data_IF_691502112855
#
_entry.id   IF_691502112855
#
_cell.length_a   1.000
_cell.length_b   1.000
_cell.length_c   1.000
_cell.angle_alpha   90.00
_cell.angle_beta   90.00
_cell.angle_gamma   90.00
#
_symmetry.space_group_name_H-M   'P 1'
#
loop_
_entity.id
_entity.type
_entity.pdbx_description
1 polymer ?
#
# COMPACT_ATOMS: atom_id res chain seq x y z
N UNK A 1 14.85 4.82 5.57
CA UNK A 1 12.82 4.21 6.02
C UNK A 1 12.51 5.06 7.08
N UNK A 2 11.78 6.14 6.85
CA UNK A 2 11.21 6.90 7.98
C UNK A 2 9.80 6.17 8.36
N UNK A 3 9.75 5.49 9.90
CA UNK A 3 8.09 5.07 9.97
C UNK A 3 8.14 5.98 11.21
N UNK A 4 6.34 6.41 10.90
CA UNK A 4 6.46 7.72 12.02
C UNK A 4 4.50 7.02 11.89
N UNK A 5 3.97 7.60 13.33
CA UNK A 5 2.27 7.66 13.58
C UNK A 5 1.69 9.07 13.85
N UNK A 6 1.00 9.69 12.82
CA UNK A 6 0.27 11.11 12.74
C UNK A 6 -1.02 11.17 13.44
N UNK A 7 -1.42 11.64 14.23
CA UNK A 7 -3.11 11.93 14.50
C UNK A 7 -3.99 12.26 13.56
N UNK A 8 -5.26 11.85 13.22
CA UNK A 8 -5.99 12.41 12.82
C UNK A 8 -6.99 13.16 13.47
N UNK A 9 -7.42 14.63 13.13
CA UNK A 9 -7.88 15.64 13.53
C UNK A 9 -8.78 15.98 13.01
N UNK A 10 -10.32 16.27 13.63
CA UNK A 10 -11.17 17.35 13.07
C UNK A 10 -10.89 18.79 13.06
N UNK A 11 -11.08 19.43 11.81
CA UNK A 11 -10.56 20.73 11.35
C UNK A 11 -12.17 21.75 11.75
N UNK A 12 -12.03 22.28 12.33
CA UNK A 12 -13.08 23.57 12.18
C UNK A 12 -12.94 25.23 12.38
N UNK A 13 -13.05 26.00 11.94
CA UNK A 13 -12.62 27.22 11.58
C UNK A 13 -11.18 27.44 12.37
N UNK A 14 -10.41 26.37 11.16
CA UNK A 14 -8.90 26.61 11.23
C UNK A 14 -8.37 25.90 12.95
N UNK A 15 -9.15 25.21 13.21
CA UNK A 15 -8.60 24.61 14.86
C UNK A 15 -8.82 23.13 14.71
N UNK A 16 -7.94 22.77 15.29
CA UNK A 16 -7.98 21.23 15.63
C UNK A 16 -9.34 20.85 16.97
N UNK A 17 -10.41 20.38 16.47
CA UNK A 17 -11.51 19.96 17.29
C UNK A 17 -11.07 18.89 18.01
N UNK A 18 -11.11 17.21 17.82
CA UNK A 18 -11.29 16.52 18.34
C UNK A 18 -10.35 15.08 17.59
N UNK A 19 -9.79 14.33 17.84
CA UNK A 19 -8.69 13.27 17.41
C UNK A 19 -10.44 12.21 16.71
N UNK A 20 -9.81 11.94 15.59
CA UNK A 20 -10.74 10.86 15.08
C UNK A 20 -10.08 9.89 14.68
N UNK A 21 -8.92 9.31 14.58
CA UNK A 21 -7.84 8.12 14.11
C UNK A 21 -6.04 8.58 14.13
N UNK A 22 -5.96 7.80 13.50
CA UNK A 22 -4.93 8.12 13.38
C UNK A 22 -4.11 7.40 11.74
N UNK A 23 -2.93 8.25 11.51
CA UNK A 23 -2.34 7.60 10.03
C UNK A 23 -0.89 7.26 10.56
N UNK A 24 -0.88 5.71 10.08
CA UNK A 24 0.95 5.26 10.11
C UNK A 24 1.01 5.43 8.77
N UNK A 25 2.39 6.16 8.61
CA UNK A 25 3.75 6.41 7.70
C UNK A 25 4.70 5.15 7.72
N UNK A 26 5.18 5.21 6.46
CA UNK A 26 6.30 4.01 6.13
C UNK A 26 6.62 4.80 5.07
N UNK A 27 7.80 5.76 5.08
CA UNK A 27 8.55 6.36 4.09
C UNK A 27 9.82 5.95 3.36
N UNK A 28 10.11 5.84 2.48
CA UNK A 28 11.51 5.66 1.94
C UNK A 28 11.71 6.61 0.35
N UNK A 29 13.23 6.57 0.53
CA UNK A 29 13.47 7.65 -1.23
C UNK A 29 12.68 7.68 -2.14
N UNK A 30 11.85 6.37 -2.27
CA UNK A 30 11.23 6.51 -3.74
C UNK A 30 9.47 6.73 -3.76
N UNK A 31 9.03 5.98 -2.79
CA UNK A 31 7.74 5.52 -2.37
C UNK A 31 7.46 5.41 -0.77
N UNK A 32 5.96 6.09 -0.89
CA UNK A 32 5.44 5.71 0.33
C UNK A 32 4.31 5.24 0.71
N UNK A 33 3.43 4.69 1.80
CA UNK A 33 2.44 4.26 2.08
C UNK A 33 1.51 5.03 3.20
N UNK A 34 0.40 5.24 3.17
CA UNK A 34 -0.01 5.50 4.36
C UNK A 34 -1.40 4.39 4.71
N UNK A 35 -1.30 4.11 5.67
CA UNK A 35 -2.55 3.42 6.73
C UNK A 35 -3.08 4.56 7.41
N UNK A 36 -4.40 4.61 6.97
CA UNK A 36 -5.40 5.92 7.84
C UNK A 36 -6.19 5.05 7.91
N UNK A 37 -6.14 5.05 9.52
CA UNK A 37 -7.41 4.65 10.61
C UNK A 37 -7.98 5.43 10.90
N UNK A 38 -9.40 5.81 10.63
CA UNK A 38 -10.63 6.47 11.38
C UNK A 38 -11.47 5.67 12.33
N UNK A 39 -11.15 6.37 13.75
CA UNK A 39 -12.89 5.35 14.53
C UNK A 39 -13.34 6.13 15.28
N UNK A 40 -14.77 6.72 14.87
CA UNK A 40 -15.60 7.42 15.32
C UNK A 40 -17.11 7.72 14.37
N UNK A 41 -17.88 8.41 15.26
CA UNK A 41 -19.22 8.49 14.60
C UNK A 41 -18.95 9.51 13.67
N UNK A 42 -18.10 10.18 13.38
CA UNK A 42 -17.55 11.72 12.43
C UNK A 42 -17.95 11.60 11.26
N UNK A 43 -18.23 10.31 10.63
CA UNK A 43 -18.99 10.19 9.29
C UNK A 43 -20.02 9.69 9.79
N UNK A 44 -21.23 9.96 8.51
CA UNK A 44 -22.65 9.33 8.33
C UNK A 44 -22.45 9.41 7.05
N UNK A 45 -22.08 8.09 6.48
CA UNK A 45 -22.17 8.12 5.09
C UNK A 45 -22.00 8.88 4.17
N UNK A 46 -19.89 9.04 3.87
CA UNK A 46 -19.74 10.25 3.34
C UNK A 46 -18.64 10.01 2.08
N UNK A 47 -18.84 10.49 1.10
CA UNK A 47 -17.57 10.53 0.39
C UNK A 47 -16.35 11.38 0.39
N UNK A 48 -15.27 10.44 0.53
CA UNK A 48 -13.84 11.32 1.07
C UNK A 48 -13.30 11.64 0.24
N UNK A 49 -12.46 12.86 -0.37
CA UNK A 49 -11.26 12.96 -1.26
C UNK A 49 -9.92 13.18 -0.65
N UNK A 50 -8.83 12.04 -0.73
CA UNK A 50 -7.55 12.50 -0.17
C UNK A 50 -7.16 12.92 -0.87
N UNK A 51 -5.91 13.70 0.03
CA UNK A 51 -5.37 14.81 -0.55
C UNK A 51 -3.98 14.56 0.19
N UNK A 52 -2.78 14.47 -0.03
CA UNK A 52 -1.61 14.78 0.37
C UNK A 52 -1.09 16.12 0.12
N UNK A 53 -0.47 17.18 1.26
CA UNK A 53 -0.71 18.75 1.32
C UNK A 53 0.91 19.03 1.53
N UNK A 54 0.94 20.31 0.88
CA UNK A 54 2.14 21.22 1.24
C UNK A 54 1.91 22.40 0.99
N UNK A 55 2.96 23.13 1.56
CA UNK A 55 2.90 24.54 1.98
C UNK A 55 3.30 25.47 0.63
N UNK A 56 2.64 26.31 0.27
CA UNK A 56 3.91 27.44 -0.42
C UNK A 56 3.48 28.55 -0.28
N UNK A 57 4.07 29.40 0.17
CA UNK A 57 3.78 31.08 0.02
C UNK A 57 2.76 31.25 0.65
N UNK A 58 3.31 30.63 1.88
CA UNK A 58 2.21 30.45 3.26
C UNK A 58 0.43 30.15 2.68
N UNK A 59 0.08 29.66 1.30
CA UNK A 59 -0.91 29.04 0.89
C UNK A 59 -0.90 27.34 1.10
N UNK A 60 -2.08 26.55 1.35
CA UNK A 60 -2.06 25.08 1.72
C UNK A 60 -2.37 24.68 0.14
N UNK A 61 -1.64 23.97 -0.37
CA UNK A 61 -1.62 23.03 -1.30
C UNK A 61 -2.11 21.28 -1.35
N UNK A 62 -3.36 21.10 -1.84
CA UNK A 62 -3.60 19.23 -1.49
C UNK A 62 -3.35 18.67 -3.21
N UNK A 63 -2.39 17.86 -2.92
CA UNK A 63 -2.42 16.56 -4.28
C UNK A 63 -3.07 16.01 -4.26
N UNK A 64 -4.20 15.47 -5.16
CA UNK A 64 -5.23 14.53 -5.48
C UNK A 64 -4.66 12.83 -5.06
N UNK A 65 -5.03 12.13 -4.05
CA UNK A 65 -4.50 10.75 -4.06
C UNK A 65 -5.64 9.98 -4.48
N UNK A 66 -7.13 10.08 -4.45
CA UNK A 66 -7.72 9.30 -4.75
C UNK A 66 -9.56 9.56 -3.91
N UNK A 67 -10.51 8.77 -4.18
CA UNK A 67 -11.25 9.17 -3.40
C UNK A 67 -12.32 7.99 -3.25
N UNK A 68 -12.61 8.12 -1.84
CA UNK A 68 -13.20 6.70 -0.77
C UNK A 68 -15.08 6.56 -0.92
N UNK A 69 -15.96 5.86 -1.42
CA UNK A 69 -16.75 5.90 -1.58
C UNK A 69 -18.10 5.24 0.06
N UNK A 70 -19.04 6.16 0.31
CA UNK A 70 -20.04 5.77 0.99
C UNK A 70 -19.11 5.04 2.28
N UNK A 71 -17.92 5.75 3.01
CA UNK A 71 -17.17 5.39 3.96
C UNK A 71 -18.25 5.72 5.57
N UNK A 72 -18.82 5.10 6.13
CA UNK A 72 -19.67 4.98 8.08
C UNK A 72 -18.56 5.71 8.77
N UNK A 73 -19.07 5.11 9.87
CA UNK A 73 -18.24 4.95 11.01
C UNK A 73 -16.89 4.68 10.94
N UNK A 74 -15.91 4.26 10.49
CA UNK A 74 -14.85 3.45 10.66
C UNK A 74 -14.62 3.28 8.68
N UNK A 75 -13.18 4.35 9.08
CA UNK A 75 -12.29 4.11 8.02
C UNK A 75 -10.96 3.31 8.48
N UNK A 76 -10.78 2.82 7.61
CA UNK A 76 -9.57 2.09 7.48
C UNK A 76 -8.76 1.48 5.73
N UNK A 77 -7.89 2.45 5.39
CA UNK A 77 -7.92 2.09 3.81
C UNK A 77 -5.55 2.83 4.02
N UNK A 78 -5.50 2.08 3.19
CA UNK A 78 -3.94 1.99 2.93
C UNK A 78 -3.65 3.00 1.68
N UNK A 79 -2.85 3.70 1.55
CA UNK A 79 -2.53 4.58 0.38
C UNK A 79 -1.40 4.21 -0.28
N UNK A 80 -0.80 4.25 -1.03
CA UNK A 80 0.35 4.07 -1.93
C UNK A 80 0.96 5.25 -2.39
N UNK A 81 1.50 5.87 -2.78
CA UNK A 81 1.86 7.08 -3.67
C UNK A 81 3.56 6.86 -4.22
N UNK A 82 3.80 7.67 -5.00
CA UNK A 82 5.08 7.43 -5.78
C UNK A 82 5.52 8.74 -6.23
N UNK A 83 6.95 8.64 -5.38
CA UNK A 83 8.14 9.94 -5.40
C UNK A 83 7.70 11.08 -6.73
N UNK A 84 7.86 10.38 -7.81
CA UNK A 84 7.57 10.82 -9.13
C UNK A 84 5.94 11.53 -9.17
N UNK A 85 5.38 10.96 -8.60
CA UNK A 85 3.91 11.55 -8.75
C UNK A 85 3.33 12.70 -8.37
N UNK A 86 4.29 12.42 -7.09
CA UNK A 86 4.41 13.88 -6.02
C UNK A 86 5.15 15.38 -6.87
N UNK A 87 6.53 14.09 -7.19
CA UNK A 87 7.27 15.45 -7.72
C UNK A 87 6.59 16.28 -9.08
N UNK A 88 5.52 15.87 -9.58
CA UNK A 88 4.68 16.60 -10.51
C UNK A 88 3.88 17.87 -10.31
N UNK A 89 4.37 18.30 -8.90
CA UNK A 89 3.91 19.00 -8.15
C UNK A 89 4.19 19.42 -7.02
N UNK A 90 5.30 19.59 -5.96
CA UNK A 90 6.06 20.24 -5.58
C UNK A 90 7.15 18.73 -4.68
N UNK A 91 8.42 19.03 -4.41
CA UNK A 91 9.46 18.25 -3.99
C UNK A 91 8.55 17.23 -2.90
N UNK A 92 9.64 16.19 -2.95
CA UNK A 92 8.77 15.08 -1.95
C UNK A 92 9.47 15.26 -0.35
N UNK A 93 10.21 15.74 0.01
CA UNK A 93 10.05 16.10 1.32
C UNK A 93 9.49 17.28 1.89
N UNK A 94 9.03 17.95 1.06
CA UNK A 94 8.23 19.09 1.56
C UNK A 94 6.97 19.29 1.45
N UNK A 95 5.86 17.55 1.46
CA UNK A 95 4.84 17.23 1.59
C UNK A 95 4.57 17.38 3.67
N UNK A 96 3.86 18.28 3.96
CA UNK A 96 3.49 18.18 5.17
C UNK A 96 2.26 17.74 5.89
N UNK A 97 1.38 16.85 5.25
CA UNK A 97 0.63 15.89 5.90
C UNK A 97 -0.47 15.27 4.90
N UNK A 98 -1.71 14.78 5.48
CA UNK A 98 -3.08 14.34 4.29
C UNK A 98 -3.94 15.28 4.99
N UNK A 99 -5.01 15.09 4.30
CA UNK A 99 -6.11 15.75 4.27
C UNK A 99 -7.27 14.75 3.65
N UNK A 100 -8.50 14.56 4.44
CA UNK A 100 -9.21 14.26 4.01
C UNK A 100 -10.58 14.70 4.01
N UNK A 101 -11.29 15.46 2.57
CA UNK A 101 -12.28 16.00 2.65
C UNK A 101 -13.18 15.01 2.22
N UNK A 102 -14.39 15.13 3.54
CA UNK A 102 -15.82 14.49 3.58
C UNK A 102 -16.75 15.25 3.03
N UNK A 103 -16.64 16.64 2.22
CA UNK A 103 -17.64 17.86 1.94
C UNK A 103 -18.49 18.80 3.09
N UNK A 104 -19.89 18.40 3.17
CA UNK A 104 -20.52 18.85 4.57
C UNK A 104 -20.48 18.27 5.60
N UNK A 105 -19.84 17.52 5.83
CA UNK A 105 -19.30 16.39 7.21
C UNK A 105 -17.95 16.90 7.49
N UNK A 106 -17.46 18.12 7.33
CA UNK A 106 -16.11 18.96 7.41
C UNK A 106 -14.81 17.93 6.82
N UNK A 107 -13.73 18.50 7.24
CA UNK A 107 -12.11 18.40 6.97
C UNK A 107 -11.33 17.75 7.92
N UNK A 108 -10.95 16.56 7.69
CA UNK A 108 -10.24 16.03 8.47
C UNK A 108 -8.47 16.26 8.34
N UNK A 109 -7.41 16.31 9.10
CA UNK A 109 -5.89 16.67 8.85
C UNK A 109 -5.24 15.76 9.85
N UNK A 110 -4.07 15.00 9.37
CA UNK A 110 -2.80 14.42 9.70
C UNK A 110 -1.48 15.29 9.42
N UNK A 111 -1.29 16.17 10.27
CA UNK A 111 0.16 16.56 10.00
C UNK A 111 1.25 16.27 10.12
N UNK A 112 2.29 16.40 9.90
CA UNK A 112 3.75 15.83 9.60
C UNK A 112 4.14 16.30 11.13
N UNK A 113 4.66 17.79 11.12
CA UNK A 113 4.63 18.59 11.65
C UNK A 113 3.96 19.29 13.10
N UNK A 114 4.04 19.59 13.95
CA UNK A 114 2.67 19.85 15.19
C UNK A 114 2.42 21.16 15.05
N UNK A 115 2.52 22.26 13.66
CA UNK A 115 2.38 22.99 12.99
C UNK A 115 1.14 22.84 12.60
N UNK A 116 0.17 24.59 13.45
CA UNK A 116 -1.25 24.27 13.26
C UNK A 116 -1.01 25.10 11.66
N UNK A 117 -1.78 24.66 10.61
CA UNK A 117 -1.70 24.90 9.19
C UNK A 117 -3.22 25.26 8.77
N UNK A 118 -3.83 25.77 7.52
CA UNK A 118 -5.35 25.90 7.23
C UNK A 118 -5.60 25.19 6.51
N UNK A 119 -6.29 24.17 6.36
CA UNK A 119 -6.35 23.12 6.04
C UNK A 119 -7.70 22.91 5.43
N UNK A 120 -8.58 23.63 6.35
CA UNK A 120 -9.66 24.24 5.41
C UNK A 120 -9.44 25.20 4.19
N UNK A 121 -8.51 25.85 4.08
CA UNK A 121 -8.22 27.09 2.73
C UNK A 121 -7.36 26.07 1.93
N UNK A 122 -7.46 24.68 2.43
CA UNK A 122 -6.41 24.20 0.95
C UNK A 122 -7.24 24.16 -0.43
N UNK A 123 -6.52 24.48 -1.33
CA UNK A 123 -6.70 24.48 -2.51
C UNK A 123 -5.90 23.37 -3.42
N UNK A 124 -6.64 22.68 -4.47
CA UNK A 124 -5.77 21.49 -5.17
C UNK A 124 -4.28 22.40 -5.86
N UNK A 125 -3.39 21.58 -5.75
CA UNK A 125 -2.18 21.86 -6.37
C UNK A 125 -2.07 21.64 -7.90
N UNK A 126 -1.46 23.48 -8.54
CA UNK A 126 -1.45 22.79 -9.96
C UNK A 126 0.01 22.32 -10.19
N UNK A 127 -0.21 21.29 -11.39
CA UNK A 127 0.68 20.59 -11.61
C UNK A 127 1.78 21.53 -12.33
N UNK A 128 2.66 20.95 -12.14
CA UNK A 128 3.82 21.49 -12.49
C UNK A 128 4.39 21.33 -14.31
N UNK A 129 3.64 22.34 -14.95
CA UNK A 129 3.78 22.35 -16.49
C UNK A 129 5.09 21.88 -16.99
N UNK A 130 6.02 20.64 -17.65
CA UNK A 130 6.60 21.00 -18.53
C UNK A 130 6.17 21.37 -19.55
N UNK A 131 6.79 22.23 -19.59
CA UNK A 131 7.28 23.50 -20.72
C UNK A 131 8.26 22.69 -20.95
N UNK A 132 8.08 21.72 -22.76
CA UNK A 132 8.96 21.68 -23.51
C UNK A 132 9.94 23.04 -23.47
N UNK A 133 11.28 22.99 -22.99
CA UNK A 133 11.93 24.27 -23.08
C UNK A 133 11.81 24.80 -24.98
N UNK A 134 11.62 26.27 -25.04
CA UNK A 134 12.23 26.48 -26.54
C UNK A 134 13.66 26.66 -25.73
N UNK A 135 14.51 25.94 -26.27
CA UNK A 135 15.95 26.34 -26.22
C UNK A 135 16.22 28.00 -26.33
N UNK A 136 17.17 28.26 -25.28
CA UNK A 136 18.03 28.95 -25.49
C UNK A 136 17.21 30.80 -25.99
N UNK A 137 16.65 31.49 -24.52
CA UNK A 137 17.24 32.80 -24.57
C UNK A 137 18.16 33.16 -22.89
N UNK A 138 19.38 33.50 -23.76
CA UNK A 138 20.67 33.89 -22.98
C UNK A 138 20.12 35.06 -21.28
N UNK A 139 20.50 34.84 -20.67
CA UNK A 139 20.84 35.92 -19.25
C UNK A 139 20.82 37.46 -20.43
N UNK A 140 20.16 38.05 -20.00
CA UNK A 140 20.71 39.19 -20.39
C UNK A 140 21.38 39.93 -18.72
N UNK A 141 22.32 39.54 -18.61
CA UNK A 141 23.46 40.38 -17.87
C UNK A 141 24.11 41.79 -18.26
N UNK A 142 23.40 42.82 -17.10
CA UNK A 142 23.67 43.90 -16.92
C UNK A 142 25.23 44.16 -16.70
N UNK A 143 25.75 44.95 -18.21
CA UNK A 143 27.32 44.92 -17.69
C UNK A 143 27.68 46.29 -17.17
N UNK A 144 28.27 45.78 -16.05
CA UNK A 144 29.28 46.89 -15.14
C UNK A 144 30.89 46.94 -15.10
N UNK A 145 31.15 47.61 -15.89
CA UNK A 145 32.87 47.27 -16.38
C UNK A 145 33.70 48.20 -14.71
N UNK A 146 34.32 47.74 -14.75
CA UNK A 146 35.72 48.04 -13.00
C UNK A 146 35.68 49.32 -12.50
N UNK A 147 36.45 48.91 -11.52
CA UNK A 147 37.65 50.17 -10.78
C UNK A 147 38.18 49.14 -9.92
N UNK A 148 39.29 49.43 -9.67
CA UNK A 148 40.34 49.03 -8.71
C UNK A 148 39.96 49.52 -7.86
N UNK A 149 40.49 49.24 -5.76
CA UNK A 149 41.72 49.21 -5.45
C UNK A 149 41.81 48.37 -4.33
N UNK A 150 42.20 47.60 -4.29
CA UNK A 150 43.74 47.68 -2.74
C UNK A 150 43.27 46.94 -1.46
N UNK A 151 44.54 46.06 -1.41
CA UNK A 151 45.14 45.32 -0.30
C UNK A 151 44.82 45.78 1.05
N UNK A 152 44.34 44.84 1.72
CA UNK A 152 44.68 44.97 3.24
C UNK A 152 44.88 43.82 4.39
N UNK A 153 45.56 42.40 4.58
CA UNK A 153 45.55 41.87 5.48
C UNK A 153 45.02 42.63 7.41
N UNK A 154 44.41 41.70 7.96
CA UNK A 154 44.98 42.03 9.57
C UNK A 154 43.91 40.94 9.67
N UNK A 155 43.84 39.25 10.33
CA UNK A 155 44.38 38.88 11.75
C UNK A 155 43.10 38.82 12.47
N UNK A 156 43.31 37.35 12.73
CA UNK A 156 42.59 36.30 13.81
C UNK A 156 42.97 37.43 15.47
N UNK A 157 42.75 36.74 16.22
CA UNK A 157 42.78 35.72 16.96
C UNK A 157 41.61 35.23 18.26
N UNK A 158 41.43 34.14 18.31
CA UNK A 158 41.11 33.78 19.55
C UNK A 158 39.95 33.61 20.43
N UNK A 159 39.35 32.32 21.09
CA UNK A 159 38.65 31.62 21.86
C UNK A 159 38.54 32.53 22.88
N UNK A 160 37.73 32.18 23.68
CA UNK A 160 37.30 32.47 25.20
C UNK A 160 36.36 31.19 25.66
N UNK A 161 36.49 30.93 26.64
CA UNK A 161 36.05 29.40 27.57
C UNK A 161 34.90 29.60 28.08
N UNK A 162 34.08 29.20 28.16
CA UNK A 162 33.35 29.11 29.47
C UNK A 162 32.54 27.02 29.89
N UNK A 163 32.56 26.69 30.51
CA UNK A 163 31.99 26.03 31.03
C UNK A 163 30.95 26.29 32.48
N UNK A 164 30.27 25.43 32.65
CA UNK A 164 29.84 25.07 34.19
C UNK A 164 28.50 24.58 33.83
N UNK A 165 28.26 23.17 34.13
CA UNK A 165 28.64 21.76 34.93
C UNK A 165 27.33 21.69 36.07
N UNK A 166 27.32 20.08 36.61
CA UNK A 166 26.07 19.35 37.26
C UNK A 166 25.07 19.03 36.32
N UNK A 167 25.22 17.66 36.47
CA UNK A 167 25.61 16.16 36.73
C UNK A 167 24.44 16.01 37.22
N UNK A 168 24.11 14.69 37.66
CA UNK A 168 23.52 13.74 38.35
C UNK A 168 23.09 12.49 37.36
N UNK A 169 24.33 11.61 37.58
CA UNK A 169 24.27 9.88 37.73
C UNK A 169 23.76 8.82 37.58
N UNK A 170 23.69 8.65 36.14
CA UNK A 170 24.48 7.24 36.62
C UNK A 170 23.32 5.59 37.78
N UNK A 171 23.73 4.39 36.69
CA UNK A 171 23.53 3.19 36.87
C UNK A 171 22.78 2.54 36.20
N UNK A 172 23.18 1.84 35.18
CA UNK A 172 24.44 0.90 34.35
C UNK A 172 23.84 -0.88 34.75
N UNK A 173 23.75 -1.51 33.61
CA UNK A 173 24.25 -2.99 33.55
C UNK A 173 24.17 -3.57 32.37
N UNK A 174 25.37 -4.08 32.19
CA UNK A 174 25.88 -3.97 30.79
C UNK A 174 25.93 -5.81 30.73
N UNK A 175 26.15 -6.31 29.89
CA UNK A 175 26.74 -7.50 29.41
C UNK A 175 25.15 -8.75 29.22
N UNK A 176 25.80 -9.50 28.48
CA UNK A 176 26.69 -10.32 26.81
C UNK A 176 25.76 -10.99 26.83
N UNK A 177 27.09 -11.58 25.59
CA UNK A 177 26.38 -12.31 24.16
C UNK A 177 26.48 -14.04 24.66
N UNK A 178 25.53 -14.28 24.06
CA UNK A 178 25.68 -15.41 22.86
C UNK A 178 25.03 -16.46 22.24
N UNK A 179 25.09 -16.84 20.69
CA UNK A 179 24.07 -17.99 20.11
C UNK A 179 24.55 -19.12 20.69
N UNK A 180 23.19 -20.01 20.49
CA UNK A 180 23.36 -21.26 21.03
C UNK A 180 22.97 -22.06 19.36
N UNK A 181 24.04 -22.49 18.64
CA UNK A 181 23.49 -23.46 17.63
C UNK A 181 23.77 -24.66 18.49
N UNK A 182 22.48 -25.28 17.51
CA UNK A 182 22.83 -27.23 17.98
C UNK A 182 22.66 -27.66 16.27
N UNK A 183 23.46 -27.97 15.77
CA UNK A 183 23.64 -29.03 14.74
C UNK A 183 23.78 -30.52 15.22
N UNK A 184 22.86 -31.01 14.57
CA UNK A 184 22.98 -32.96 14.77
C UNK A 184 22.45 -33.36 13.49
N UNK A 185 23.35 -33.81 12.41
CA UNK A 185 23.49 -35.29 12.05
C UNK A 185 22.37 -36.05 11.15
N UNK A 186 23.34 -36.00 9.27
CA UNK A 186 23.16 -37.34 9.08
C UNK A 186 23.02 -38.44 9.51
N UNK A 187 22.24 -39.65 8.56
CA UNK A 187 22.91 -40.88 8.20
C UNK A 187 21.87 -42.15 7.80
N UNK A 188 22.21 -42.11 6.56
CA UNK A 188 21.93 -43.90 6.14
C UNK A 188 21.31 -44.37 6.16
N UNK A 189 20.47 -45.19 4.83
CA UNK A 189 19.75 -46.62 5.20
C UNK A 189 20.79 -47.20 5.17
N UNK A 190 20.81 -48.98 5.47
CA UNK A 190 20.45 -49.55 4.27
C UNK A 190 19.58 -51.07 3.90
N UNK A 191 19.30 -51.86 3.25
CA UNK A 191 18.93 -53.26 2.99
C UNK A 191 17.45 -53.45 3.27
N UNK A 192 16.58 -53.83 2.27
CA UNK A 192 16.89 -55.19 1.39
C UNK A 192 15.61 -56.15 2.14
N UNK A 193 14.76 -57.11 1.00
CA UNK A 193 14.39 -57.63 0.08
C UNK A 193 13.49 -58.25 0.06
N UNK A 194 12.75 -58.01 -1.46
CA UNK A 194 12.68 -59.34 -2.45
C UNK A 194 11.32 -59.80 -2.83
N UNK A 195 10.65 -60.09 -3.68
CA UNK A 195 9.92 -60.66 -4.47
C UNK A 195 8.90 -60.56 -4.62
N UNK A 196 8.31 -60.18 -6.09
CA UNK A 196 8.90 -61.22 -7.17
C UNK A 196 8.02 -61.04 -8.08
N UNK A 197 8.57 -60.70 -9.60
CA UNK A 197 7.81 -61.14 -10.69
C UNK A 197 6.32 -61.53 -10.87
N UNK A 198 6.21 -60.90 -12.10
CA UNK A 198 6.83 -61.14 -13.36
C UNK A 198 5.85 -60.67 -14.78
N UNK A 199 6.41 -60.24 -15.61
CA UNK A 199 6.08 -60.09 -16.90
C UNK A 199 5.01 -59.84 -17.74
N UNK A 200 4.32 -59.52 -18.82
CA UNK A 200 5.34 -58.86 -20.23
C UNK A 200 4.63 -57.98 -20.97
N UNK A 201 5.19 -57.91 -21.71
CA UNK A 201 5.63 -57.43 -23.55
C UNK A 201 4.44 -56.70 -23.83
N UNK A 202 5.29 -55.80 -25.37
CA UNK A 202 4.53 -55.15 -26.39
C UNK A 202 5.01 -53.82 -26.08
N UNK A 203 6.34 -53.55 -27.57
CA UNK A 203 6.77 -52.46 -27.78
C UNK A 203 6.43 -52.37 -29.00
N UNK A 204 6.14 -51.43 -29.74
CA UNK A 204 5.77 -50.81 -31.16
C UNK A 204 4.86 -50.29 -31.56
N UNK A 205 4.80 -48.80 -32.27
CA UNK A 205 5.33 -48.16 -33.00
C UNK A 205 4.64 -47.25 -33.57
N UNK A 206 5.56 -45.52 -33.35
CA UNK A 206 4.39 -44.28 -34.46
C UNK A 206 3.60 -44.14 -35.14
N UNK A 207 3.38 -42.90 -34.65
CA UNK A 207 1.80 -41.99 -35.60
C UNK A 207 1.89 -41.87 -36.91
N UNK A 208 1.16 -41.27 -37.68
CA UNK A 208 0.50 -40.24 -37.30
C UNK A 208 -1.07 -40.25 -38.53
N UNK A 209 -1.83 -38.91 -37.54
CA UNK A 209 -2.84 -38.75 -38.60
C UNK A 209 -4.44 -39.16 -38.09
N UNK A 210 -4.75 -38.09 -37.56
CA UNK A 210 -6.49 -37.39 -37.55
C UNK A 210 -7.13 -38.04 -37.96
N UNK A 211 -8.28 -38.06 -36.89
CA UNK A 211 -9.60 -37.67 -36.71
C UNK A 211 -10.16 -36.86 -35.50
N UNK A 212 -9.93 -35.67 -35.22
CA UNK A 212 -10.68 -34.85 -33.98
C UNK A 212 -12.43 -35.80 -33.96
N UNK A 213 -13.16 -36.27 -32.99
CA UNK A 213 -13.64 -36.47 -32.21
C UNK A 213 -13.72 -35.85 -30.89
N UNK A 214 -13.90 -34.58 -30.65
CA UNK A 214 -13.94 -33.91 -29.51
C UNK A 214 -14.97 -34.23 -28.39
N UNK A 215 -15.04 -35.52 -27.84
CA UNK A 215 -16.14 -35.73 -27.14
C UNK A 215 -15.60 -34.35 -26.41
N UNK A 216 -16.73 -33.46 -26.17
CA UNK A 216 -16.43 -32.55 -24.91
C UNK A 216 -16.79 -33.64 -23.36
N UNK A 217 -15.80 -33.56 -22.81
CA UNK A 217 -15.84 -34.09 -21.23
C UNK A 217 -16.39 -32.76 -21.06
N UNK A 218 -17.98 -31.91 -20.57
CA UNK A 218 -18.37 -31.27 -19.61
C UNK A 218 -17.08 -31.77 -18.43
N UNK A 219 -16.05 -31.47 -18.29
CA UNK A 219 -15.59 -30.58 -16.98
C UNK A 219 -16.08 -29.63 -16.47
N UNK A 220 -16.86 -29.94 -14.93
CA UNK A 220 -17.78 -29.16 -14.42
C UNK A 220 -16.46 -27.91 -14.02
N UNK A 221 -17.10 -26.63 -15.04
CA UNK A 221 -16.09 -25.53 -14.65
C UNK A 221 -16.26 -25.36 -13.13
N UNK A 222 -15.20 -24.51 -13.13
CA UNK A 222 -14.82 -23.82 -11.48
C UNK A 222 -16.06 -22.93 -10.89
N UNK A 223 -17.37 -23.28 -9.85
CA UNK A 223 -17.99 -22.05 -9.55
C UNK A 223 -17.46 -21.21 -8.79
N UNK A 224 -18.04 -20.36 -9.29
CA UNK A 224 -17.73 -19.24 -8.18
C UNK A 224 -19.16 -18.83 -7.43
N UNK A 225 -18.74 -18.26 -6.28
CA UNK A 225 -19.85 -18.03 -5.15
C UNK A 225 -19.53 -16.39 -4.50
N UNK A 226 -20.44 -15.89 -4.29
CA UNK A 226 -20.26 -14.70 -3.84
C UNK A 226 -20.12 -14.47 -1.95
N UNK A 227 -19.13 -14.25 -1.29
CA UNK A 227 -19.02 -14.33 -0.16
C UNK A 227 -19.05 -12.70 0.52
N UNK A 228 -19.61 -12.57 1.95
CA UNK A 228 -19.41 -12.27 2.64
C UNK A 228 -18.07 -12.09 4.18
N UNK A 229 -18.12 -11.41 4.92
CA UNK A 229 -17.19 -11.50 6.01
C UNK A 229 -17.74 -12.44 6.58
N UNK A 230 -19.00 -13.13 6.90
CA UNK A 230 -19.92 -14.01 7.72
C UNK A 230 -19.73 -15.27 6.95
N UNK A 231 -19.31 -15.40 6.37
CA UNK A 231 -19.19 -16.73 4.95
C UNK A 231 -17.61 -17.31 5.55
N UNK A 232 -16.64 -16.18 5.87
CA UNK A 232 -15.58 -16.85 6.60
C UNK A 232 -15.85 -17.90 7.53
N UNK A 233 -15.87 -18.23 8.44
CA UNK A 233 -16.94 -19.19 9.61
C UNK A 233 -17.23 -20.14 8.84
N UNK A 234 -17.44 -20.46 7.59
CA UNK A 234 -17.85 -21.63 6.77
C UNK A 234 -16.50 -22.31 6.70
N UNK A 235 -15.58 -21.77 6.59
CA UNK A 235 -13.57 -22.03 6.00
C UNK A 235 -13.61 -23.22 7.25
N UNK A 236 -12.80 -24.25 7.17
CA UNK A 236 -12.10 -25.38 8.26
C UNK A 236 -11.53 -24.43 9.11
N UNK A 237 -11.89 -24.44 10.55
CA UNK A 237 -11.33 -23.69 11.77
C UNK A 237 -9.77 -23.29 11.25
N UNK A 238 -8.73 -23.89 10.74
CA UNK A 238 -7.88 -24.08 10.54
C UNK A 238 -7.44 -22.79 9.83
N UNK A 239 -8.25 -21.98 8.82
CA UNK A 239 -8.75 -21.26 8.19
C UNK A 239 -8.91 -19.56 8.60
N UNK A 240 -9.68 -19.89 9.77
CA UNK A 240 -10.29 -18.60 10.64
C UNK A 240 -9.47 -16.96 10.68
N UNK A 241 -7.91 -17.36 10.97
CA UNK A 241 -6.91 -16.56 10.74
C UNK A 241 -6.85 -15.39 9.52
N UNK A 242 -7.86 -16.70 8.71
CA UNK A 242 -8.08 -15.12 7.34
C UNK A 242 -8.98 -14.41 7.47
N UNK A 243 -9.72 -14.52 8.97
CA UNK A 243 -10.69 -13.54 8.90
C UNK A 243 -9.49 -12.13 9.59
N UNK A 244 -8.53 -12.14 9.76
CA UNK A 244 -7.81 -11.26 10.24
C UNK A 244 -6.63 -11.12 9.85
N UNK A 245 -6.72 -11.61 8.20
CA UNK A 245 -5.50 -11.06 7.46
C UNK A 245 -5.79 -9.45 6.50
N UNK A 246 -5.16 -8.78 7.16
CA UNK A 246 -5.01 -7.39 6.56
C UNK A 246 -5.11 -7.34 4.86
N UNK A 247 -4.68 -8.09 4.36
CA UNK A 247 -4.60 -8.24 2.77
C UNK A 247 -6.16 -8.32 2.43
N UNK A 248 -6.88 -9.44 3.20
CA UNK A 248 -7.97 -9.78 2.92
C UNK A 248 -9.55 -8.69 3.54
N UNK A 249 -8.70 -8.63 4.82
CA UNK A 249 -9.82 -7.85 5.66
C UNK A 249 -9.72 -6.25 4.05
N UNK A 250 -8.82 -5.92 3.99
CA UNK A 250 -8.49 -4.55 2.78
C UNK A 250 -9.01 -4.52 1.61
N UNK A 251 -9.22 -6.02 0.91
CA UNK A 251 -9.91 -6.36 -0.37
C UNK A 251 -11.09 -5.66 -0.24
N UNK A 252 -12.05 -6.81 1.40
CA UNK A 252 -13.40 -6.70 1.16
C UNK A 252 -13.60 -5.47 1.67
N UNK A 253 -13.14 -4.60 2.40
CA UNK A 253 -13.36 -3.25 2.71
C UNK A 253 -13.71 -1.84 2.01
N UNK A 254 -12.97 -2.14 0.78
CA UNK A 254 -13.05 -1.60 -0.69
C UNK A 254 -14.05 -2.39 -1.37
N UNK A 255 -14.60 -3.38 -1.67
CA UNK A 255 -15.44 -3.83 -2.19
C UNK A 255 -16.71 -4.76 -1.98
N UNK A 256 -16.76 -4.79 -0.52
CA UNK A 256 -17.71 -4.60 0.09
C UNK A 256 -18.16 -6.90 -0.19
N UNK A 257 -16.85 -7.46 -1.01
CA UNK A 257 -17.70 -8.57 -0.91
C UNK A 257 -15.95 -9.52 -1.03
N UNK A 258 -16.32 -11.09 -0.98
CA UNK A 258 -14.88 -11.98 -1.16
C UNK A 258 -15.69 -12.61 -1.97
N UNK A 259 -14.72 -13.67 -3.25
CA UNK A 259 -15.09 -14.67 -4.16
C UNK A 259 -14.68 -15.85 -3.23
N UNK A 260 -15.40 -16.90 -3.75
CA UNK A 260 -15.25 -18.53 -3.00
C UNK A 260 -15.41 -19.05 -4.43
N UNK A 261 -14.34 -19.82 -4.89
CA UNK A 261 -13.51 -20.75 -6.03
C UNK A 261 -14.44 -22.28 -5.55
N UNK A 262 -14.88 -22.91 -5.91
CA UNK A 262 -14.65 -24.44 -5.99
C UNK A 262 -14.40 -24.74 -7.26
N UNK A 263 -13.04 -25.46 -7.18
CA UNK A 263 -12.86 -26.54 -8.00
C UNK A 263 -12.73 -27.87 -7.82
N UNK A 264 -12.58 -28.94 -9.15
CA UNK A 264 -12.25 -29.92 -8.65
C UNK A 264 -11.31 -30.77 -7.91
N UNK A 265 -10.11 -29.54 -7.67
CA UNK A 265 -8.79 -29.90 -7.17
C UNK A 265 -8.97 -28.78 -5.78
N UNK A 266 -10.37 -28.21 -5.43
CA UNK A 266 -9.96 -27.67 -4.25
C UNK A 266 -10.83 -26.44 -3.89
N UNK A 267 -11.02 -25.61 -2.82
CA UNK A 267 -11.15 -24.76 -2.15
C UNK A 267 -10.36 -23.64 -2.65
N UNK A 268 -10.76 -22.22 -3.05
CA UNK A 268 -10.18 -21.13 -3.19
C UNK A 268 -10.82 -19.92 -2.54
N UNK A 269 -10.04 -19.13 -1.82
CA UNK A 269 -10.69 -17.54 -1.84
C UNK A 269 -9.96 -16.22 -2.64
N UNK A 270 -10.83 -15.65 -2.90
CA UNK A 270 -10.38 -14.59 -4.03
C UNK A 270 -10.90 -13.47 -3.35
N UNK A 271 -9.67 -12.49 -3.01
CA UNK A 271 -9.88 -11.10 -2.33
C UNK A 271 -10.51 -10.12 -3.55
N UNK A 272 -10.95 -9.38 -3.73
CA UNK A 272 -11.32 -8.25 -4.74
C UNK A 272 -10.14 -7.25 -4.84
N UNK A 273 -9.35 -6.58 -6.17
CA UNK A 273 -8.18 -6.09 -6.22
C UNK A 273 -8.26 -5.56 -7.63
N UNK A 274 -7.00 -4.73 -7.60
CA UNK A 274 -6.33 -4.23 -8.66
C UNK A 274 -5.33 -5.29 -9.17
N UNK A 275 -5.28 -5.64 -10.62
CA UNK A 275 -3.57 -6.15 -10.72
C UNK A 275 -2.65 -4.98 -10.95
N UNK A 276 -1.86 -5.20 -9.89
CA UNK A 276 -0.29 -4.11 -10.36
C UNK A 276 0.58 -4.88 -9.44
N UNK A 277 2.32 -5.00 -10.15
CA UNK A 277 2.85 -5.45 -10.12
C UNK A 277 3.54 -5.47 -8.37
N UNK A 278 3.27 -4.50 -7.29
CA UNK A 278 3.20 -3.71 -5.64
C UNK A 278 2.43 -4.80 -5.23
N UNK A 279 0.75 -4.57 -6.08
CA UNK A 279 -0.47 -5.16 -5.41
C UNK A 279 0.51 -6.94 -5.33
N UNK A 280 0.65 -7.36 -5.99
CA UNK A 280 1.19 -8.65 -6.74
C UNK A 280 1.98 -9.00 -5.53
N UNK A 281 3.31 -8.17 -5.67
CA UNK A 281 4.49 -8.68 -4.11
C UNK A 281 3.55 -8.94 -2.74
N UNK A 282 2.68 -7.95 -2.52
CA UNK A 282 1.54 -7.83 -1.63
C UNK A 282 0.78 -8.87 -0.96
N UNK A 283 0.17 -9.21 -2.34
CA UNK A 283 -0.59 -10.38 -2.18
C UNK A 283 -0.23 -11.76 -1.73
N UNK A 284 0.66 -11.84 -2.63
CA UNK A 284 2.01 -12.84 -2.53
C UNK A 284 2.58 -13.44 -1.06
N UNK A 285 3.04 -12.27 -0.53
CA UNK A 285 3.52 -11.77 1.04
C UNK A 285 2.01 -12.66 2.22
N UNK A 286 1.12 -11.89 1.77
CA UNK A 286 -0.12 -12.26 2.67
C UNK A 286 -0.99 -13.77 1.92
N UNK A 287 -0.51 -14.41 1.12
CA UNK A 287 -0.09 -15.75 0.71
C UNK A 287 -1.70 -15.64 -0.21
N UNK A 288 -1.28 -15.00 -0.84
CA UNK A 288 -3.00 -15.20 -1.86
C UNK A 288 -2.01 -14.68 -3.51
N UNK A 289 -0.97 -15.62 -3.77
CA UNK A 289 -0.12 -15.40 -5.02
C UNK A 289 -0.29 -15.53 -6.62
N UNK A 290 -2.06 -15.95 -6.56
CA UNK A 290 -2.46 -16.35 -7.96
C UNK A 290 -3.39 -14.91 -8.45
N UNK A 291 -3.30 -14.49 -9.02
CA UNK A 291 -4.54 -13.47 -9.47
C UNK A 291 -5.22 -13.70 -10.42
N UNK A 292 -6.58 -13.96 -10.29
CA UNK A 292 -7.75 -14.43 -12.04
C UNK A 292 -8.65 -13.28 -11.87
N UNK A 293 -8.73 -13.00 -13.02
CA UNK A 293 -9.78 -12.68 -13.59
C UNK A 293 -10.99 -12.93 -14.07
N UNK A 294 -12.30 -13.02 -13.66
CA UNK A 294 -13.30 -13.26 -14.28
C UNK A 294 -13.82 -12.75 -15.79
N UNK A 295 -14.22 -13.91 -16.44
CA UNK A 295 -15.14 -13.40 -17.98
C UNK A 295 -16.18 -12.64 -17.63
N UNK A 296 -16.87 -11.88 -18.42
CA UNK A 296 -18.21 -10.81 -18.01
C UNK A 296 -19.26 -11.97 -17.87
N UNK A 297 -19.40 -13.09 -18.41
CA UNK A 297 -20.82 -13.78 -17.81
C UNK A 297 -20.30 -14.33 -16.39
N UNK A 298 -19.32 -14.69 -16.00
CA UNK A 298 -18.73 -14.76 -14.63
C UNK A 298 -19.44 -13.70 -13.45
N UNK A 299 -18.75 -12.97 -13.89
CA UNK A 299 -19.09 -11.24 -13.17
C UNK A 299 -20.84 -11.14 -13.18
N UNK A 300 -21.43 -11.05 -14.24
CA UNK A 300 -22.67 -11.48 -14.39
C UNK A 300 -23.63 -12.30 -13.21
N UNK A 301 -23.11 -13.28 -13.51
CA UNK A 301 -23.54 -14.32 -12.54
C UNK A 301 -23.58 -13.89 -11.02
N UNK A 302 -22.35 -13.43 -10.47
CA UNK A 302 -22.65 -12.88 -9.32
C UNK A 302 -23.21 -11.40 -9.14
N UNK A 303 -23.47 -11.01 -9.69
CA UNK A 303 -24.47 -9.67 -9.82
C UNK A 303 -23.85 -8.53 -8.94
N UNK A 304 -22.76 -8.50 -9.62
CA UNK A 304 -21.30 -7.27 -8.90
C UNK A 304 -21.93 -6.05 -9.17
N UNK A 305 -21.94 -5.51 -8.27
CA UNK A 305 -22.60 -3.59 -8.09
C UNK A 305 -21.53 -2.95 -8.92
N UNK A 306 -21.59 -1.82 -9.53
CA UNK A 306 -20.75 -0.72 -10.08
C UNK A 306 -20.21 -0.51 -8.75
N UNK A 307 -20.38 -0.20 -7.49
CA UNK A 307 -19.42 0.14 -6.21
C UNK A 307 -18.40 -1.28 -6.06
N UNK A 308 -18.58 -2.20 -6.30
CA UNK A 308 -18.46 -3.67 -6.07
C UNK A 308 -17.02 -3.92 -7.03
N UNK A 309 -16.72 -3.20 -8.12
CA UNK A 309 -15.60 -3.53 -9.10
C UNK A 309 -14.62 -2.20 -9.16
N UNK A 310 -13.63 -2.02 -10.36
CA UNK A 310 -13.06 -0.70 -10.67
C UNK A 310 -12.96 -1.13 -12.17
N UNK A 311 -13.64 -0.27 -12.36
CA UNK A 311 -13.55 0.57 -13.81
C UNK A 311 -12.36 0.92 -14.29
N UNK A 312 -11.26 1.79 -13.46
CA UNK A 312 -10.53 2.53 -14.06
C UNK A 312 -9.12 1.41 -14.40
N UNK A 313 -9.03 0.46 -13.79
CA UNK A 313 -8.14 -0.65 -13.81
C UNK A 313 -8.06 -1.93 -14.23
N UNK A 314 -7.48 -2.86 -14.21
CA UNK A 314 -7.49 -4.03 -14.02
C UNK A 314 -8.12 -4.96 -12.99
N UNK A 315 -9.30 -4.81 -12.80
CA UNK A 315 -9.92 -5.61 -11.88
C UNK A 315 -10.23 -7.47 -11.54
N UNK A 316 -10.07 -7.78 -10.53
CA UNK A 316 -9.58 -9.09 -10.25
C UNK A 316 -9.71 -9.52 -9.05
N UNK A 317 -9.08 -10.96 -8.94
CA UNK A 317 -8.95 -11.30 -7.74
C UNK A 317 -8.18 -12.10 -7.24
N UNK A 318 -7.45 -11.75 -6.15
CA UNK A 318 -6.24 -12.39 -5.18
C UNK A 318 -6.79 -13.39 -4.67
N UNK A 319 -6.38 -14.46 -5.38
CA UNK A 319 -6.74 -16.38 -4.55
C UNK A 319 -5.49 -16.79 -4.28
N UNK A 320 -6.09 -17.66 -2.94
CA UNK A 320 -5.81 -18.35 -2.50
C UNK A 320 -6.18 -19.84 -2.66
N UNK A 321 -5.76 -20.82 -2.14
CA UNK A 321 -5.89 -22.41 -1.75
C UNK A 321 -6.13 -22.68 -0.58
N UNK A 322 -7.41 -22.75 -0.32
CA UNK A 322 -7.68 -23.14 1.30
C UNK A 322 -7.28 -24.77 0.98
N UNK A 323 -6.61 -25.12 2.60
CA UNK A 323 -6.22 -26.85 3.08
C UNK A 323 -7.14 -27.58 3.86
#
# INVERSE_FOLDING_TARGET
MENMIRYLFEYRDGRRIRNVGFVKIDQNEENGTLQIHGRGTFLKQADIRVYLFFMKRKQCYGIPMGELHGVQSILSVRLLYDREEIEKYTEFDSVKGLILDAGEQGRFGAVWDESDLPIEQMRLAPKKEVHPFPAEEEEKMIPAAPAEIDDRESEEPAAVDSEEAETLMETDSEEAETPVETDSEETETPVGTDSGEQEESGKMVVTPEEENVYMQEETAGPRYRKGSREDLMELPRKEWYLANNSFLLHGYYNYKHLLFIEEEEGFYIGVPGIYHPREARAADSFGFPEFRKLSPNEEEELQLKAQEKNSHAVFGYWCRKIR
#
